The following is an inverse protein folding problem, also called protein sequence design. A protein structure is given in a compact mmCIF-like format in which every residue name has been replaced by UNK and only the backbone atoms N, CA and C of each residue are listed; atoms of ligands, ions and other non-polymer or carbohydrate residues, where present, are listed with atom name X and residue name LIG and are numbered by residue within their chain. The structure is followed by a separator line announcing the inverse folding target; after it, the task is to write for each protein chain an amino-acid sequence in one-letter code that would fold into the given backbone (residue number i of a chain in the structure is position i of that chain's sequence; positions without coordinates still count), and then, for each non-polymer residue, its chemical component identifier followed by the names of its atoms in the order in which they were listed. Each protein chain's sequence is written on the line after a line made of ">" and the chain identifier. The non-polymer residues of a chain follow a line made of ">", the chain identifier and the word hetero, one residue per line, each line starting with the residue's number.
data_IF_381244648589
#
_entry.id   IF_381244648589
#
_cell.length_a   1.000
_cell.length_b   1.000
_cell.length_c   1.000
_cell.angle_alpha   90.00
_cell.angle_beta   90.00
_cell.angle_gamma   90.00
#
_symmetry.space_group_name_H-M   'P 1'
#
loop_
_entity.id
_entity.type
_entity.pdbx_description
1 polymer ?
#
# COMPACT_ATOMS: atom_id res chain seq x y z
N UNK A 1 -12.49 4.48 1.73
CA UNK A 1 -13.67 3.57 0.97
C UNK A 1 -13.45 4.21 -0.73
N UNK A 2 -13.37 3.37 -1.42
CA UNK A 2 -13.86 3.25 -3.03
C UNK A 2 -14.33 1.92 -3.52
N UNK A 3 -14.96 2.06 -4.41
CA UNK A 3 -15.02 0.73 -5.31
C UNK A 3 -14.10 -0.24 -5.86
N UNK A 4 -13.36 0.99 -6.29
CA UNK A 4 -12.83 0.10 -7.01
C UNK A 4 -11.35 -0.32 -6.29
N UNK A 5 -10.31 0.08 -5.15
CA UNK A 5 -9.79 0.07 -4.65
C UNK A 5 -8.69 -1.22 -4.74
N UNK A 6 -9.41 -2.16 -4.53
CA UNK A 6 -8.70 -3.33 -4.75
C UNK A 6 -8.57 -3.85 -6.13
N UNK A 7 -9.34 -3.65 -6.94
CA UNK A 7 -8.83 -4.30 -8.17
C UNK A 7 -8.31 -3.15 -9.17
N UNK A 8 -8.17 -2.09 -8.49
CA UNK A 8 -6.93 -1.00 -9.20
C UNK A 8 -6.14 -1.69 -8.78
N UNK A 9 -5.36 -1.16 -7.15
CA UNK A 9 -4.60 -2.01 -6.91
C UNK A 9 -3.49 -3.13 -7.29
N UNK A 10 -4.73 -3.85 -7.21
CA UNK A 10 -4.82 -5.24 -8.03
C UNK A 10 -3.61 -5.03 -9.64
N UNK A 11 -4.22 -4.52 -10.65
CA UNK A 11 -4.11 -3.58 -12.02
C UNK A 11 -2.75 -3.22 -11.66
N UNK A 12 -2.36 -2.34 -10.86
CA UNK A 12 -1.61 -1.36 -10.85
C UNK A 12 -0.29 -2.35 -10.49
N UNK A 13 0.09 -3.07 -9.84
CA UNK A 13 1.02 -3.80 -9.16
C UNK A 13 1.09 -4.81 -10.43
N UNK A 14 0.45 -5.49 -11.10
CA UNK A 14 0.82 -6.03 -12.28
C UNK A 14 1.19 -5.44 -12.77
N UNK A 15 0.35 -4.01 -13.48
CA UNK A 15 1.68 -2.93 -14.53
C UNK A 15 2.77 -2.98 -14.22
N UNK A 16 3.14 -2.86 -12.94
CA UNK A 16 4.58 -2.71 -12.61
C UNK A 16 5.39 -4.00 -12.58
N UNK A 17 5.00 -5.52 -12.53
CA UNK A 17 4.93 -6.63 -12.82
C UNK A 17 5.70 -6.57 -14.16
N UNK A 18 4.76 -6.23 -15.25
CA UNK A 18 4.62 -6.10 -17.03
C UNK A 18 6.02 -5.62 -17.16
N UNK A 19 5.94 -4.08 -16.92
CA UNK A 19 7.22 -3.03 -16.73
C UNK A 19 8.62 -3.50 -16.25
N UNK A 20 8.53 -4.58 -15.46
CA UNK A 20 9.94 -4.80 -14.62
C UNK A 20 10.44 -6.37 -15.92
N UNK A 21 9.46 -7.15 -16.59
CA UNK A 21 9.36 -8.45 -16.92
C UNK A 21 9.67 -7.46 -18.47
N UNK A 22 9.36 -7.22 -18.94
CA UNK A 22 9.14 -6.72 -20.46
C UNK A 22 10.00 -5.45 -21.10
N UNK A 23 10.56 -4.41 -19.82
CA UNK A 23 11.62 -3.44 -20.22
C UNK A 23 12.58 -3.43 -19.27
N UNK A 24 12.83 -4.15 -18.44
CA UNK A 24 14.14 -4.46 -17.61
C UNK A 24 14.62 -6.06 -17.24
N UNK A 25 14.00 -6.90 -17.95
CA UNK A 25 14.27 -7.87 -18.21
C UNK A 25 14.56 -9.13 -16.90
N UNK A 26 13.76 -8.78 -16.33
CA UNK A 26 13.16 -9.66 -14.85
C UNK A 26 12.48 -10.36 -15.54
N UNK A 27 13.08 -12.01 -15.18
CA UNK A 27 12.02 -13.23 -15.20
C UNK A 27 11.18 -13.78 -14.41
N UNK A 28 11.60 -13.37 -13.07
CA UNK A 28 10.82 -13.46 -11.83
C UNK A 28 9.13 -12.85 -12.48
N UNK A 29 8.63 -13.11 -11.08
CA UNK A 29 7.07 -12.40 -10.67
C UNK A 29 7.02 -11.40 -9.54
N UNK A 30 6.13 -11.14 -9.48
CA UNK A 30 6.18 -10.20 -8.50
C UNK A 30 6.45 -10.91 -6.78
N UNK A 31 7.29 -10.43 -5.87
CA UNK A 31 7.13 -10.88 -4.51
C UNK A 31 5.97 -9.80 -3.62
N UNK A 32 5.40 -11.07 -2.54
CA UNK A 32 4.88 -10.38 -1.31
C UNK A 32 5.19 -10.13 -0.48
N UNK A 33 4.99 -9.16 0.56
CA UNK A 33 5.65 -8.90 2.26
C UNK A 33 4.87 -9.92 2.91
N UNK A 34 4.88 -10.65 3.65
CA UNK A 34 3.93 -11.44 4.10
C UNK A 34 4.34 -10.98 6.06
N UNK A 35 3.46 -9.87 5.94
CA UNK A 35 3.65 -8.93 7.40
C UNK A 35 3.57 -9.77 8.63
N UNK A 36 2.24 -10.56 8.36
CA UNK A 36 2.47 -11.87 10.00
C UNK A 36 3.93 -12.14 10.65
N UNK A 37 4.29 -12.83 9.17
CA UNK A 37 5.60 -13.26 9.97
C UNK A 37 6.97 -12.94 10.34
N UNK A 38 6.53 -11.05 9.97
CA UNK A 38 7.38 -10.42 10.70
C UNK A 38 6.91 -9.13 11.44
N UNK A 39 5.48 -9.32 11.95
CA UNK A 39 5.03 -8.12 12.43
C UNK A 39 5.63 -7.58 13.68
N UNK A 40 6.37 -8.63 14.53
CA UNK A 40 7.24 -8.37 15.96
C UNK A 40 8.15 -7.32 15.80
N UNK A 41 8.93 -7.79 14.65
CA UNK A 41 9.96 -6.68 14.09
C UNK A 41 10.28 -6.97 12.36
N UNK A 42 9.92 -6.00 11.96
CA UNK A 42 10.15 -5.59 10.05
C UNK A 42 11.59 -5.54 10.31
N UNK A 43 12.13 -5.10 10.79
CA UNK A 43 14.02 -4.85 10.47
C UNK A 43 14.40 -5.99 10.12
N UNK A 44 13.82 -7.12 11.03
CA UNK A 44 14.17 -8.07 10.48
C UNK A 44 14.03 -9.04 9.37
N UNK A 45 12.93 -8.46 8.41
CA UNK A 45 12.92 -9.34 7.16
C UNK A 45 13.90 -9.10 6.30
N UNK A 46 13.55 -9.68 5.00
CA UNK A 46 14.77 -9.90 4.38
C UNK A 46 13.87 -8.82 3.17
N UNK A 47 12.99 -7.93 3.23
CA UNK A 47 12.62 -6.77 2.35
C UNK A 47 13.07 -5.48 3.18
N UNK A 48 13.16 -5.27 4.50
CA UNK A 48 13.20 -4.17 4.71
C UNK A 48 14.80 -4.56 6.16
N UNK A 49 15.90 -5.05 6.42
CA UNK A 49 16.85 -5.64 6.84
C UNK A 49 17.95 -4.51 6.45
N UNK A 50 17.81 -4.00 5.25
CA UNK A 50 19.06 -3.37 4.62
C UNK A 50 20.18 -3.80 4.18
N UNK A 51 19.99 -5.04 3.78
CA UNK A 51 20.98 -5.74 2.96
C UNK A 51 21.22 -5.53 1.69
N UNK A 52 21.94 -5.87 0.77
CA UNK A 52 22.05 -5.64 -0.63
C UNK A 52 21.06 -6.68 -1.30
N UNK A 53 20.26 -6.91 -0.66
CA UNK A 53 19.09 -7.98 -1.11
C UNK A 53 17.89 -7.69 -0.69
N UNK A 54 17.75 -6.27 0.07
CA UNK A 54 16.54 -5.85 0.76
C UNK A 54 15.71 -4.84 -0.35
N UNK A 55 14.71 -4.44 -0.09
CA UNK A 55 14.43 -3.19 -0.30
C UNK A 55 14.50 -1.98 0.24
N UNK A 56 15.91 -1.92 0.71
CA UNK A 56 16.74 -1.10 1.72
C UNK A 56 16.14 -1.18 2.48
N UNK A 57 16.65 -0.63 4.37
CA UNK A 57 16.53 -0.85 5.33
C UNK A 57 15.77 0.28 5.91
N UNK A 58 16.16 0.65 7.16
CA UNK A 58 15.71 2.21 7.91
C UNK A 58 15.85 3.28 7.82
N UNK A 59 15.54 3.99 7.88
CA UNK A 59 16.37 5.53 7.64
C UNK A 59 17.24 5.87 8.82
N UNK A 60 17.82 6.94 8.83
CA UNK A 60 18.42 7.47 9.47
C UNK A 60 17.44 8.08 10.77
N UNK A 61 18.11 7.83 12.21
CA UNK A 61 17.57 7.93 13.08
C UNK A 61 17.55 9.59 13.34
N UNK A 62 16.59 9.93 13.76
CA UNK A 62 15.94 11.48 14.20
C UNK A 62 15.84 11.15 15.64
N UNK A 63 16.53 12.28 16.19
CA UNK A 63 15.93 11.84 18.22
C UNK A 63 14.98 12.96 18.05
N UNK A 64 13.84 12.62 19.70
CA UNK A 64 12.69 13.43 20.07
C UNK A 64 11.76 13.73 18.34
N UNK A 65 11.77 13.28 17.57
CA UNK A 65 10.56 12.87 16.83
C UNK A 65 9.06 13.43 17.57
N UNK A 66 8.11 13.25 17.04
CA UNK A 66 6.53 13.86 17.37
C UNK A 66 6.04 12.33 16.74
N UNK A 67 4.90 12.13 17.64
CA UNK A 67 3.97 10.79 17.02
C UNK A 67 4.03 11.33 15.21
N UNK A 68 3.24 10.22 14.79
CA UNK A 68 2.87 10.45 13.55
C UNK A 68 1.73 10.80 13.59
N UNK A 69 0.66 11.49 12.73
CA UNK A 69 -0.52 11.50 12.72
C UNK A 69 -1.52 10.74 11.62
N UNK A 70 -2.13 10.48 11.67
CA UNK A 70 -2.97 9.29 10.74
C UNK A 70 -4.35 10.22 10.29
N UNK A 71 -5.20 10.02 9.24
CA UNK A 71 -4.30 10.21 8.27
C UNK A 71 -3.70 11.62 7.55
N UNK A 72 -3.55 12.15 8.24
CA UNK A 72 -2.68 13.86 8.50
C UNK A 72 -2.54 14.54 9.82
N UNK A 73 -1.52 15.47 9.82
CA UNK A 73 -1.32 15.99 10.70
C UNK A 73 -2.20 16.97 11.12
N UNK A 74 -3.12 17.23 9.99
CA UNK A 74 -4.05 18.30 10.23
C UNK A 74 -5.33 17.61 10.91
N UNK A 75 -5.35 15.94 10.69
CA UNK A 75 -6.84 14.98 11.17
C UNK A 75 -5.48 14.03 11.29
N UNK A 76 -5.57 14.12 13.27
CA UNK A 76 -5.06 12.93 13.79
C UNK A 76 -5.82 12.67 14.78
N UNK A 77 -6.15 11.20 13.77
CA UNK A 77 -7.13 10.38 14.47
C UNK A 77 -6.38 9.19 14.95
N UNK A 78 -5.36 8.91 14.35
CA UNK A 78 -4.50 7.88 15.25
C UNK A 78 -3.11 8.31 15.60
N UNK A 79 -2.35 8.28 16.54
CA UNK A 79 -0.85 8.87 16.60
C UNK A 79 -0.10 7.73 16.91
N UNK A 80 0.39 7.12 16.33
CA UNK A 80 1.75 6.37 16.14
C UNK A 80 3.10 6.46 16.87
N UNK A 81 3.47 6.45 17.17
CA UNK A 81 4.57 6.50 18.06
C UNK A 81 5.87 6.25 16.65
N UNK A 82 6.77 7.01 17.24
CA UNK A 82 7.66 6.68 15.77
C UNK A 82 8.76 5.26 16.04
N UNK A 83 9.36 5.03 14.93
CA UNK A 83 10.19 3.68 14.74
C UNK A 83 11.42 4.76 15.36
N UNK A 84 12.45 3.97 15.11
CA UNK A 84 14.20 4.06 15.20
C UNK A 84 14.43 5.25 13.93
N UNK A 85 14.21 5.19 12.95
CA UNK A 85 14.48 5.71 11.93
C UNK A 85 13.99 7.36 11.78
N UNK A 86 13.40 7.88 10.88
CA UNK A 86 12.76 8.61 10.34
C UNK A 86 13.52 9.75 9.16
N UNK A 87 15.11 9.44 8.87
CA UNK A 87 15.94 10.01 7.91
C UNK A 87 15.79 9.61 7.01
N UNK A 88 16.92 9.81 6.34
CA UNK A 88 17.17 8.89 4.63
C UNK A 88 17.56 7.90 4.99
N UNK A 89 16.91 6.93 4.12
CA UNK A 89 17.54 5.12 3.76
C UNK A 89 19.17 5.17 4.33
N UNK A 90 19.70 4.42 5.20
CA UNK A 90 21.02 3.96 5.03
C UNK A 90 22.23 3.27 4.25
N UNK A 91 20.78 2.11 4.13
CA UNK A 91 21.49 1.11 3.55
C UNK A 91 20.78 0.61 2.49
N UNK A 92 21.55 -0.60 1.61
CA UNK A 92 20.93 -1.45 1.20
C UNK A 92 20.85 -0.93 -0.79
N UNK A 93 20.05 -0.98 -1.54
CA UNK A 93 20.44 -1.13 -3.06
C UNK A 93 19.81 0.78 -3.30
N UNK A 94 18.38 0.44 -2.04
CA UNK A 94 17.75 2.10 -2.60
C UNK A 94 18.52 3.38 -1.43
N UNK A 95 19.67 2.89 -1.18
CA UNK A 95 20.51 4.20 -0.41
C UNK A 95 20.29 5.12 -1.29
N UNK A 96 20.85 5.25 -2.14
CA UNK A 96 20.53 6.99 -3.14
C UNK A 96 19.61 6.82 -4.16
N UNK A 97 18.36 6.53 -4.19
CA UNK A 97 17.05 6.36 -4.34
C UNK A 97 16.62 7.71 -4.56
N UNK A 98 16.10 8.61 -5.47
CA UNK A 98 15.95 9.24 -5.86
C UNK A 98 14.28 10.27 -5.96
N UNK A 99 13.41 9.84 -4.82
CA UNK A 99 11.60 10.19 -5.45
C UNK A 99 11.96 11.24 -5.37
N UNK A 100 11.36 11.65 -6.65
CA UNK A 100 11.30 12.90 -7.51
C UNK A 100 9.44 13.78 -7.33
N UNK A 101 8.43 12.85 -7.20
CA UNK A 101 7.36 13.29 -6.70
C UNK A 101 6.69 13.73 -5.75
N UNK A 102 5.67 14.11 -5.25
CA UNK A 102 5.18 14.32 -3.89
C UNK A 102 6.21 15.23 -3.18
N UNK A 103 5.73 15.51 -2.17
CA UNK A 103 4.43 15.34 -1.70
C UNK A 103 3.28 15.95 -1.78
N UNK A 104 2.12 15.24 -1.14
CA UNK A 104 0.55 16.10 -1.29
C UNK A 104 0.22 15.61 -0.32
N UNK A 105 0.05 14.79 0.64
CA UNK A 105 -0.52 14.29 1.80
C UNK A 105 0.37 13.85 2.81
N UNK A 106 1.83 14.31 2.96
CA UNK A 106 2.72 13.87 4.02
C UNK A 106 2.56 13.39 5.42
N UNK A 107 2.58 12.50 6.10
CA UNK A 107 2.42 12.09 7.52
C UNK A 107 3.97 12.66 7.93
N UNK A 108 4.98 12.74 7.74
CA UNK A 108 5.82 13.75 8.11
C UNK A 108 5.77 14.57 8.04
N UNK A 109 5.83 15.99 9.13
CA UNK A 109 5.76 17.26 9.41
C UNK A 109 6.91 18.03 8.87
N UNK A 110 8.27 17.78 8.75
CA UNK A 110 9.61 18.16 8.50
C UNK A 110 10.06 17.42 6.49
N UNK A 111 9.14 17.76 5.86
CA UNK A 111 9.64 17.60 4.21
C UNK A 111 9.14 18.83 3.75
N UNK A 112 9.90 19.26 2.37
CA UNK A 112 9.53 20.35 1.59
C UNK A 112 8.47 20.09 0.85
N UNK A 113 7.52 20.97 0.42
CA UNK A 113 5.90 20.62 0.37
C UNK A 113 6.28 21.34 -1.41
N UNK A 114 5.58 19.75 -2.21
CA UNK A 114 5.98 20.54 -3.30
C UNK A 114 5.49 21.51 -4.14
N UNK A 115 6.24 22.06 -4.74
CA UNK A 115 5.90 23.61 -5.41
C UNK A 115 4.55 23.76 -6.13
N UNK A 116 4.17 22.31 -6.66
CA UNK A 116 3.03 21.66 -7.54
C UNK A 116 2.30 21.40 -5.92
N UNK A 117 0.69 21.87 -6.06
CA UNK A 117 0.44 21.51 -5.00
C UNK A 117 -0.84 19.47 -5.22
N UNK A 118 -0.78 19.60 -6.67
CA UNK A 118 -0.81 18.07 -7.19
C UNK A 118 0.21 17.11 -7.00
N UNK A 119 1.30 17.64 -6.41
CA UNK A 119 2.62 16.65 -5.94
C UNK A 119 3.53 16.20 -7.59
N UNK A 120 2.61 16.62 -8.74
CA UNK A 120 3.15 16.31 -9.97
C UNK A 120 4.76 16.89 -10.19
N UNK A 121 4.91 17.95 -9.59
CA UNK A 121 6.49 18.81 -9.69
C UNK A 121 7.43 18.55 -9.08
N UNK A 122 8.86 18.62 -10.06
CA UNK A 122 9.91 18.26 -9.75
C UNK A 122 10.30 18.59 -8.12
N UNK A 123 10.16 17.55 -7.45
CA UNK A 123 10.92 17.56 -5.87
C UNK A 123 11.81 16.36 -5.49
N UNK A 124 13.05 16.35 -5.74
CA UNK A 124 14.04 15.61 -5.91
C UNK A 124 14.29 15.71 -4.43
N UNK A 125 14.52 14.18 -3.85
CA UNK A 125 14.62 14.44 -2.52
C UNK A 125 15.10 12.59 -2.25
N UNK A 126 15.98 12.41 -0.62
CA UNK A 126 15.82 11.28 -0.50
C UNK A 126 15.13 10.35 -0.36
N UNK A 127 14.63 8.76 -0.35
CA UNK A 127 13.90 8.08 0.03
C UNK A 127 14.03 8.07 1.99
N UNK A 128 13.08 7.99 3.09
CA UNK A 128 13.35 8.32 4.19
C UNK A 128 12.48 7.65 4.42
N UNK A 129 12.38 6.40 5.65
CA UNK A 129 11.74 5.31 6.24
C UNK A 129 12.05 5.68 7.90
N UNK A 130 10.87 5.14 8.30
CA UNK A 130 10.35 5.15 10.03
C UNK A 130 9.84 3.74 9.80
N UNK A 131 10.65 2.72 10.39
CA UNK A 131 10.33 1.52 10.29
C UNK A 131 9.60 1.30 11.36
N UNK A 132 8.35 1.46 11.69
CA UNK A 132 7.22 1.17 12.91
C UNK A 132 6.70 -0.41 13.30
N UNK A 133 7.51 -1.06 14.27
CA UNK A 133 7.40 -1.94 15.08
C UNK A 133 5.72 -1.95 15.20
N UNK A 134 5.04 -0.89 15.85
CA UNK A 134 3.80 -0.43 16.50
C UNK A 134 3.06 -0.73 15.53
N UNK A 135 3.29 -0.10 14.73
CA UNK A 135 2.18 -0.19 13.03
C UNK A 135 2.06 -1.99 13.01
N UNK A 136 2.85 -2.75 12.77
CA UNK A 136 3.32 -4.34 12.34
C UNK A 136 2.64 -4.89 13.01
N UNK A 137 2.99 -4.80 14.25
CA UNK A 137 2.83 -6.17 15.60
C UNK A 137 1.13 -5.47 16.13
N UNK A 138 0.87 -4.38 15.94
CA UNK A 138 -0.54 -4.36 16.27
C UNK A 138 -1.72 -4.63 14.91
N UNK A 139 -1.53 -4.23 13.91
CA UNK A 139 -2.08 -4.48 12.63
C UNK A 139 -1.92 -4.85 11.68
N UNK A 140 -1.13 -5.80 11.62
CA UNK A 140 -0.42 -6.91 10.61
C UNK A 140 -0.38 -7.95 10.89
N UNK A 141 -0.92 -8.57 12.24
CA UNK A 141 -0.03 -9.66 12.64
C UNK A 141 -1.07 -10.84 12.22
N UNK A 142 -1.16 -12.09 12.54
CA UNK A 142 -1.71 -13.36 12.30
C UNK A 142 -3.19 -12.73 12.37
N UNK A 143 -3.72 -12.43 13.72
CA UNK A 143 -5.13 -12.46 13.82
C UNK A 143 -5.58 -11.11 13.17
N UNK A 144 -4.77 -10.06 13.10
CA UNK A 144 -5.33 -9.52 11.93
C UNK A 144 -5.82 -9.67 10.51
N UNK A 145 -4.70 -10.39 9.96
CA UNK A 145 -4.92 -11.40 8.92
C UNK A 145 -6.06 -11.96 8.48
N UNK A 146 -5.78 -12.94 9.26
CA UNK A 146 -7.14 -14.53 9.60
C UNK A 146 -8.57 -14.39 9.79
N UNK A 147 -8.87 -13.19 10.84
CA UNK A 147 -9.61 -12.16 10.90
C UNK A 147 -10.62 -11.54 9.85
N UNK A 148 -9.96 -10.43 9.18
CA UNK A 148 -10.07 -10.16 7.69
C UNK A 148 -10.91 -11.08 6.89
N UNK A 149 -9.93 -12.22 6.55
CA UNK A 149 -10.40 -13.14 5.58
C UNK A 149 -11.68 -14.06 6.40
N UNK A 150 -11.50 -14.38 7.35
CA UNK A 150 -12.56 -15.39 7.19
C UNK A 150 -13.96 -14.87 8.33
N UNK A 151 -13.89 -13.08 8.89
CA UNK A 151 -14.89 -13.34 9.53
C UNK A 151 -16.00 -11.81 8.72
N UNK A 152 -15.41 -11.48 7.52
CA UNK A 152 -16.24 -10.72 6.75
C UNK A 152 -16.23 -11.54 5.67
N UNK A 153 -17.72 -11.34 4.73
CA UNK A 153 -18.44 -12.19 3.95
C UNK A 153 -18.62 -11.11 3.02
N UNK A 154 -18.90 -9.82 3.51
CA UNK A 154 -19.41 -9.25 2.47
C UNK A 154 -18.38 -8.22 2.03
N UNK A 155 -18.20 -7.51 0.59
CA UNK A 155 -17.24 -7.01 0.37
C UNK A 155 -16.83 -5.73 0.87
N UNK A 156 -18.17 -4.79 0.87
CA UNK A 156 -17.86 -3.39 1.54
C UNK A 156 -17.39 -3.56 3.10
N UNK A 157 -17.27 -4.39 3.90
CA UNK A 157 -17.29 -4.73 5.15
C UNK A 157 -15.86 -5.10 5.14
N UNK A 158 -15.57 -6.07 4.65
CA UNK A 158 -14.22 -6.51 3.79
C UNK A 158 -12.75 -5.38 3.41
N UNK A 159 -13.57 -5.04 2.36
CA UNK A 159 -12.93 -3.43 1.97
C UNK A 159 -12.71 -2.41 3.13
N UNK A 160 -13.44 -2.50 3.47
CA UNK A 160 -13.56 -1.25 4.45
C UNK A 160 -12.43 -1.96 5.91
N UNK A 161 -12.81 -2.72 6.58
CA UNK A 161 -12.27 -3.80 7.58
C UNK A 161 -10.16 -3.68 7.11
N UNK A 162 -9.52 -3.63 5.78
CA UNK A 162 -8.71 -3.79 5.26
C UNK A 162 -7.89 -2.30 5.52
N UNK A 163 -8.63 -1.35 4.83
CA UNK A 163 -8.35 -0.35 4.78
C UNK A 163 -8.47 0.27 6.26
N UNK A 164 -8.61 0.09 7.15
CA UNK A 164 -8.82 0.89 8.43
C UNK A 164 -10.37 1.91 8.82
N UNK A 165 -10.41 1.54 10.11
CA UNK A 165 -11.73 2.55 10.44
C UNK A 165 -10.91 3.64 11.71
N UNK A 166 -10.31 4.64 10.99
CA UNK A 166 -9.38 5.26 11.81
C UNK A 166 -10.23 6.43 13.32
N UNK A 167 -11.42 6.99 12.94
CA UNK A 167 -12.32 7.49 13.71
C UNK A 167 -12.08 6.69 15.33
N UNK A 168 -12.14 5.23 14.88
CA UNK A 168 -12.08 4.02 15.83
C UNK A 168 -10.79 3.76 16.30
N UNK A 169 -9.86 4.33 16.08
CA UNK A 169 -8.16 4.11 16.20
C UNK A 169 -7.74 2.57 15.36
N UNK A 170 -8.42 2.11 14.72
CA UNK A 170 -7.76 1.00 13.36
C UNK A 170 -7.56 1.66 12.37
N UNK A 171 -6.43 0.97 12.30
CA UNK A 171 -5.39 1.36 11.18
C UNK A 171 -5.94 0.23 9.84
N UNK A 172 -6.43 -0.99 10.46
CA UNK A 172 -6.16 -1.89 8.93
C UNK A 172 -5.14 -2.20 8.59
N UNK A 173 -4.61 -3.60 7.81
CA UNK A 173 -3.88 -4.20 7.46
C UNK A 173 -3.13 -3.33 6.03
N UNK A 174 -3.68 -2.78 5.17
CA UNK A 174 -3.45 -2.05 4.41
C UNK A 174 -3.03 -0.45 4.84
N UNK A 175 -3.60 0.31 5.76
CA UNK A 175 -2.36 1.33 6.22
C UNK A 175 -1.94 1.08 7.17
N UNK A 176 -1.49 -0.02 8.13
CA UNK A 176 -0.39 -0.22 8.74
C UNK A 176 1.03 -0.83 7.90
N UNK A 177 0.25 -1.87 7.01
CA UNK A 177 1.37 -2.04 6.11
C UNK A 177 2.21 -0.96 5.25
N UNK A 178 1.40 0.23 4.96
CA UNK A 178 2.10 1.73 4.60
C UNK A 178 2.77 2.05 5.82
N UNK A 179 2.35 1.96 6.70
CA UNK A 179 3.23 2.65 8.11
C UNK A 179 4.37 1.75 8.63
N UNK A 180 4.60 0.50 8.34
CA UNK A 180 5.49 -0.71 8.73
C UNK A 180 6.51 0.09 7.79
N UNK A 181 6.81 0.89 6.49
CA UNK A 181 7.98 1.52 5.79
C UNK A 181 7.60 2.89 6.55
N UNK A 182 6.61 3.41 6.57
CA UNK A 182 6.64 4.59 6.78
C UNK A 182 7.46 6.14 6.25
N UNK A 183 7.82 6.63 6.90
CA UNK A 183 8.65 7.90 6.28
C UNK A 183 8.37 8.77 5.28
N UNK A 184 9.00 9.18 3.79
CA UNK A 184 8.39 9.76 2.89
C UNK A 184 9.53 8.89 1.38
N UNK A 185 8.08 8.44 0.34
CA UNK A 185 6.48 8.47 0.56
C UNK A 185 5.81 7.56 1.17
N UNK A 186 6.59 6.56 1.85
CA UNK A 186 5.58 5.10 2.31
C UNK A 186 4.65 5.82 3.32
N UNK A 187 4.49 7.10 3.91
CA UNK A 187 3.54 7.61 4.82
C UNK A 187 2.46 8.65 4.14
N UNK A 188 2.81 8.98 2.66
CA UNK A 188 2.01 9.91 1.88
C UNK A 188 1.02 9.12 0.85
N UNK A 189 -0.20 9.58 1.60
CA UNK A 189 -1.49 8.48 1.04
C UNK A 189 -1.63 8.63 -0.51
N UNK A 190 -1.04 9.61 -1.67
CA UNK A 190 -0.95 9.53 -3.04
C UNK A 190 0.48 9.17 -2.83
N UNK A 191 1.58 9.55 -2.71
CA UNK A 191 3.08 9.30 -3.20
C UNK A 191 3.58 7.96 -3.12
N UNK A 192 2.87 7.59 -1.91
CA UNK A 192 3.26 5.98 -1.27
C UNK A 192 4.05 4.80 -1.93
N UNK A 193 4.20 4.71 -3.74
CA UNK A 193 4.45 4.18 -4.45
C UNK A 193 5.89 4.09 -4.68
N UNK A 194 6.23 5.92 -4.54
CA UNK A 194 7.42 5.93 -4.76
C UNK A 194 8.58 5.47 -3.57
N UNK A 195 8.28 4.30 -2.56
CA UNK A 195 8.51 3.75 -1.63
C UNK A 195 8.42 1.98 -2.40
N UNK A 196 9.73 1.91 -2.91
CA UNK A 196 9.94 0.15 -3.75
C UNK A 196 9.08 -1.01 -2.91
N UNK A 197 9.01 -0.61 -1.22
CA UNK A 197 8.00 -1.58 -0.68
C UNK A 197 7.11 -1.13 -0.85
N UNK A 198 6.41 -0.20 -1.44
CA UNK A 198 4.90 -0.03 -1.62
C UNK A 198 4.46 -1.86 -2.81
N UNK A 199 4.87 -2.50 -3.59
CA UNK A 199 4.96 -3.26 -4.62
C UNK A 199 4.69 -4.53 -4.03
N UNK A 200 5.45 -4.85 -2.98
CA UNK A 200 5.35 -6.05 -2.43
C UNK A 200 4.33 -5.94 -0.82
N UNK A 201 3.88 -4.74 -0.26
CA UNK A 201 3.07 -4.52 0.32
C UNK A 201 1.30 -5.04 -0.23
N UNK A 202 1.52 -4.03 -1.67
CA UNK A 202 0.11 -4.35 -2.72
C UNK A 202 0.19 -5.91 -3.37
N UNK A 203 0.94 -6.53 -3.49
CA UNK A 203 1.27 -7.98 -3.67
C UNK A 203 0.59 -8.91 -2.42
N UNK A 204 1.05 -8.60 -1.16
CA UNK A 204 0.53 -9.02 -0.33
C UNK A 204 -1.14 -8.70 -0.06
N UNK A 205 -1.77 -7.69 -0.08
CA UNK A 205 -2.95 -6.64 0.01
C UNK A 205 -3.81 -7.54 -1.08
N UNK A 206 -3.08 -8.17 -2.12
CA UNK A 206 -3.62 -8.63 -3.52
C UNK A 206 -4.19 -9.90 -3.05
N UNK A 207 -2.99 -10.64 -2.48
CA UNK A 207 -2.94 -12.07 -1.84
C UNK A 207 -3.93 -12.15 -0.56
N UNK A 208 -4.48 -11.30 0.04
CA UNK A 208 -5.68 -11.36 0.99
C UNK A 208 -6.81 -11.19 0.34
N UNK A 209 -7.13 -10.47 -0.66
CA UNK A 209 -7.91 -10.57 -1.79
C UNK A 209 -8.36 -11.61 -2.06
N UNK A 210 -7.43 -12.14 -3.21
CA UNK A 210 -7.41 -13.16 -3.53
C UNK A 210 -7.81 -14.30 -2.30
N UNK A 211 -7.25 -14.28 -1.33
CA UNK A 211 -7.66 -15.69 -0.23
C UNK A 211 -9.16 -15.55 0.11
N UNK A 212 -9.49 -14.15 0.15
CA UNK A 212 -11.07 -13.84 0.59
C UNK A 212 -11.76 -14.41 -0.37
N UNK A 213 -11.52 -14.03 -1.88
CA UNK A 213 -12.17 -14.34 -3.23
C UNK A 213 -12.86 -15.46 -3.12
N UNK A 214 -11.33 -16.21 -2.98
CA UNK A 214 -11.68 -18.03 -3.20
C UNK A 214 -11.85 -18.83 -2.01
N UNK A 215 -12.36 -18.25 -0.72
CA UNK A 215 -13.22 -19.19 0.29
C UNK A 215 -14.75 -19.61 0.05
N UNK A 216 -15.35 -18.20 -0.83
CA UNK A 216 -16.77 -18.64 -1.83
C UNK A 216 -16.62 -17.98 -2.92
N UNK A 217 -15.83 -18.40 -4.02
CA UNK A 217 -15.61 -18.00 -5.52
C UNK A 217 -17.13 -17.35 -6.04
N UNK A 218 -17.72 -18.77 -5.90
CA UNK A 218 -19.24 -18.14 -6.76
C UNK A 218 -19.72 -16.75 -6.15
N UNK A 219 -19.71 -16.64 -4.54
CA UNK A 219 -20.45 -15.12 -4.32
C UNK A 219 -19.48 -14.23 -4.25
N UNK A 220 -17.75 -14.28 -4.32
CA UNK A 220 -16.96 -13.50 -3.88
C UNK A 220 -16.14 -13.41 -5.06
N UNK A 221 -16.18 -13.91 -6.25
CA UNK A 221 -15.34 -13.47 -7.48
C UNK A 221 -15.96 -11.99 -8.11
N UNK A 222 -17.28 -11.74 -8.33
CA UNK A 222 -17.21 -10.34 -8.82
C UNK A 222 -18.19 -9.46 -7.31
N UNK A 223 -17.67 -9.56 -6.05
CA UNK A 223 -18.26 -8.92 -5.31
C UNK A 223 -17.88 -7.76 -5.38
N UNK A 224 -18.73 -6.26 -5.41
CA UNK A 224 -18.39 -5.35 -5.48
C UNK A 224 -18.98 -3.89 -4.43
N UNK A 225 -18.75 -3.34 -4.13
CA UNK A 225 -19.41 -2.32 -3.01
C UNK A 225 -19.06 -1.01 -3.22
N UNK A 226 -19.19 0.06 -1.96
CA UNK A 226 -18.90 1.38 -2.43
C UNK A 226 -19.16 2.42 -3.29
N UNK A 227 -18.97 3.55 -3.46
CA UNK A 227 -19.06 4.56 -4.37
C UNK A 227 -18.15 4.53 -5.46
N UNK A 228 -17.91 5.30 -6.17
CA UNK A 228 -16.81 5.53 -7.39
C UNK A 228 -15.90 7.09 -6.54
N UNK A 229 -16.19 7.72 -5.67
CA UNK A 229 -15.58 8.63 -4.44
C UNK A 229 -15.43 8.26 -3.39
N UNK A 230 -13.94 8.63 -2.98
CA UNK A 230 -13.40 8.21 -1.49
C UNK A 230 -14.06 8.94 -0.73
N UNK A 231 -14.80 7.56 0.34
CA UNK A 231 -15.59 8.03 1.32
C UNK A 231 -16.62 8.41 1.41
N UNK A 232 -17.35 7.95 -0.12
CA UNK A 232 -18.31 8.80 -0.50
C UNK A 232 -18.67 10.63 -0.87
N UNK A 233 -17.22 11.10 -0.68
CA UNK A 233 -16.76 12.81 -0.61
C UNK A 233 -16.52 13.17 -2.09
N UNK A 234 -17.14 14.04 -3.04
CA UNK A 234 -18.39 14.23 -2.97
C UNK A 234 -19.31 12.86 -2.98
N UNK A 235 -21.07 12.92 -2.71
CA UNK A 235 -21.29 11.52 -2.91
C UNK A 235 -21.54 11.47 -4.22
N UNK A 236 -21.30 10.40 -4.74
CA UNK A 236 -21.62 9.72 -5.63
C UNK A 236 -22.56 8.28 -5.85
N UNK A 237 -22.21 7.57 -7.26
CA UNK A 237 -23.29 6.52 -7.29
C UNK A 237 -21.94 5.40 -6.79
N UNK A 238 -22.73 4.16 -6.57
CA UNK A 238 -22.23 2.90 -6.49
C UNK A 238 -20.98 2.61 -7.63
N UNK A 239 -20.59 2.05 -7.30
CA UNK A 239 -19.54 1.56 -8.28
C UNK A 239 -19.93 0.27 -9.15
N UNK A 240 -20.18 0.09 -10.28
CA UNK A 240 -20.44 -1.36 -10.88
C UNK A 240 -19.04 -1.93 -11.43
N UNK A 241 -19.01 -3.39 -11.82
CA UNK A 241 -18.32 -3.69 -12.58
C UNK A 241 -18.10 -3.58 -14.03
N UNK A 242 -18.92 -2.65 -14.70
CA UNK A 242 -18.47 -2.28 -15.63
C UNK A 242 -17.58 -1.15 -15.95
N UNK A 243 -17.65 -0.16 -14.00
CA UNK A 243 -17.03 1.48 -14.38
C UNK A 243 -15.15 0.84 -14.50
N UNK A 244 -14.78 1.50 -15.68
CA UNK A 244 -13.05 1.06 -16.20
C UNK A 244 -12.46 1.96 -14.99
N UNK A 245 -10.90 0.79 -15.17
CA UNK A 245 -9.71 1.25 -14.55
C UNK A 245 -8.31 2.02 -15.62
N UNK A 246 -8.26 2.92 -15.48
CA UNK A 246 -7.22 3.38 -16.24
C UNK A 246 -5.52 3.50 -15.41
N UNK A 247 -4.31 3.71 -15.48
CA UNK A 247 -3.33 3.83 -14.93
C UNK A 247 -3.01 5.01 -16.33
N UNK A 248 -3.17 6.07 -16.65
CA UNK A 248 -2.88 6.68 -17.68
C UNK A 248 -1.76 6.56 -18.35
N UNK A 249 -0.69 7.24 -18.33
CA UNK A 249 0.70 7.21 -18.87
C UNK A 249 1.40 5.20 -18.58
N UNK A 250 1.17 4.92 -17.91
CA UNK A 250 2.01 3.87 -17.47
C UNK A 250 1.79 2.62 -18.50
N UNK A 251 1.27 2.68 -19.78
CA UNK A 251 1.43 2.15 -21.15
C UNK A 251 0.61 0.80 -20.94
N UNK A 252 -0.42 0.77 -19.98
CA UNK A 252 -1.22 -0.69 -20.19
C UNK A 252 -2.60 -0.08 -20.64
N UNK A 253 -3.69 -1.00 -21.09
CA UNK A 253 -4.86 -1.02 -21.84
C UNK A 253 -5.97 -0.13 -20.49
N UNK A 254 -7.18 0.85 -21.05
CA UNK A 254 -7.94 1.04 -19.64
C UNK A 254 -8.79 -0.76 -19.60
N UNK A 255 -9.11 -1.30 -18.41
CA UNK A 255 -10.01 -2.54 -18.55
C UNK A 255 -11.26 -2.14 -17.44
N UNK A 256 -11.78 -3.07 -17.41
CA UNK A 256 -12.99 -2.95 -16.33
C UNK A 256 -12.60 -3.35 -14.92
N UNK A 257 -13.30 -3.10 -13.69
CA UNK A 257 -13.57 -3.79 -12.61
C UNK A 257 -13.26 -5.41 -12.73
N UNK A 258 -14.66 -5.83 -13.48
CA UNK A 258 -15.06 -6.88 -13.78
C UNK A 258 -13.84 -7.64 -14.64
N UNK A 259 -12.95 -6.93 -15.43
CA UNK A 259 -11.81 -7.94 -15.95
C UNK A 259 -11.01 -7.94 -14.87
N UNK A 260 -10.76 -7.09 -13.71
CA UNK A 260 -9.69 -6.90 -13.24
C UNK A 260 -10.40 -8.18 -11.28
N UNK A 261 -11.26 -8.52 -11.84
CA UNK A 261 -11.88 -9.26 -10.46
C UNK A 261 -11.29 -10.56 -10.28
N UNK A 262 -10.47 -11.08 -11.44
CA UNK A 262 -10.76 -12.54 -11.98
C UNK A 262 -8.94 -12.83 -11.78
N UNK A 263 -7.98 -12.87 -10.97
CA UNK A 263 -6.20 -13.28 -11.22
C UNK A 263 -5.80 -14.12 -12.44
N UNK A 264 -7.14 -15.29 -13.08
CA UNK A 264 -6.95 -16.31 -14.82
C UNK A 264 -7.96 -15.58 -15.14
N UNK A 265 -8.17 -14.31 -15.40
CA UNK A 265 -8.73 -14.05 -16.89
C UNK A 265 -8.35 -12.77 -17.35
N UNK A 266 -9.26 -11.99 -18.07
CA UNK A 266 -8.98 -10.78 -18.30
C UNK A 266 -6.75 -10.72 -18.66
N UNK A 267 -6.77 -9.35 -18.15
CA UNK A 267 -4.96 -9.93 -18.52
C UNK A 267 -4.20 -10.76 -17.48
N UNK A 268 -4.70 -11.11 -16.19
CA UNK A 268 -3.80 -11.80 -15.32
C UNK A 268 -3.84 -13.44 -15.82
N UNK A 269 -3.06 -13.95 -15.12
CA UNK A 269 -3.28 -15.21 -15.22
C UNK A 269 -2.01 -15.78 -14.14
N UNK A 270 -1.95 -15.59 -12.96
CA UNK A 270 -1.30 -15.97 -11.72
C UNK A 270 -2.29 -16.71 -10.26
N UNK A 271 -1.81 -17.07 -9.69
CA UNK A 271 -2.14 -17.35 -7.95
C UNK A 271 -1.46 -16.82 -7.19
N UNK A 272 -1.04 -16.87 -5.89
CA UNK A 272 -0.46 -16.92 -5.01
C UNK A 272 -0.35 -18.12 -4.13
N UNK A 273 1.04 -18.47 -3.40
CA UNK A 273 1.47 -19.73 -2.68
C UNK A 273 1.24 -19.11 -1.15
#
# INVERSE_FOLDING_TARGET
>A
MVGNFLTWHRYFTWAYEQALRNECGYEGYQPYYNWPKWSDDPTKSPTLDGSDMSMSGDGANQPGRNNTCIPSNDLCQISLAPGDGGGCVQSGPFKNFTVNLGPVAPALADINPNANMSGLGYNPRCLRRDISKIAASTWTNDDQVSSLITDLTDFGSFSTRMQGDFPKGFLGVHTAGHFTSGGDPGGDLFASPGDPYFYFHHAMIDRVYWTWQNQDIVSRQYAIGNTITVNNMPPSRNATLDDTLDLGFVGVDTITIRDASNTLNGPFCYIYA
#
